data_IF_804822781761
#
_entry.id   IF_804822781761
#
_cell.length_a   1.000
_cell.length_b   1.000
_cell.length_c   1.000
_cell.angle_alpha   90.00
_cell.angle_beta   90.00
_cell.angle_gamma   90.00
#
_symmetry.space_group_name_H-M   'P 1'
#
loop_
_entity.id
_entity.type
_entity.pdbx_description
1 polymer ?
#
# COMPACT_ATOMS: atom_id res chain seq x y z
N UNK A 1 20.57 0.05 14.79
CA UNK A 1 19.98 -0.40 13.63
C UNK A 1 20.06 0.28 12.40
N UNK A 2 20.35 -0.54 11.43
CA UNK A 2 20.15 0.40 10.19
C UNK A 2 18.98 0.04 9.83
N UNK A 3 18.46 1.26 9.46
CA UNK A 3 16.84 1.45 8.74
C UNK A 3 16.89 1.28 7.31
N UNK A 4 16.11 -0.37 7.19
CA UNK A 4 16.08 -1.04 5.74
C UNK A 4 14.58 -0.35 4.80
N UNK A 5 14.10 -0.26 3.83
CA UNK A 5 13.50 0.40 3.04
C UNK A 5 13.05 -0.49 2.13
N UNK A 6 11.78 -0.75 2.17
CA UNK A 6 11.26 -1.83 1.10
C UNK A 6 10.73 -0.43 -0.31
N UNK A 7 11.57 -1.06 -1.32
CA UNK A 7 11.14 0.24 -2.58
C UNK A 7 10.40 -0.71 -3.13
N UNK A 8 9.67 0.02 -3.79
CA UNK A 8 8.69 -0.15 -5.04
C UNK A 8 8.99 1.18 -6.34
N UNK A 9 9.09 0.43 -7.58
CA UNK A 9 9.85 1.64 -8.89
C UNK A 9 8.42 1.01 -9.63
N UNK A 10 7.87 2.05 -10.17
CA UNK A 10 6.67 2.01 -11.81
C UNK A 10 7.98 2.88 -12.54
N UNK A 11 8.08 2.19 -13.81
CA UNK A 11 9.21 2.62 -14.97
C UNK A 11 7.79 2.64 -15.78
N UNK A 12 7.16 4.16 -16.01
CA UNK A 12 6.58 4.19 -17.52
C UNK A 12 6.86 4.62 -18.84
N UNK A 13 7.44 3.96 -19.74
CA UNK A 13 8.38 3.70 -21.04
C UNK A 13 7.17 5.11 -21.73
N UNK A 14 7.88 5.82 -22.97
CA UNK A 14 7.66 6.36 -23.76
C UNK A 14 6.51 5.68 -25.09
N UNK A 15 6.91 4.34 -25.17
CA UNK A 15 6.77 3.56 -26.44
C UNK A 15 6.43 2.10 -25.40
N UNK A 16 5.71 1.53 -25.89
CA UNK A 16 5.43 0.41 -25.16
C UNK A 16 5.89 -1.00 -25.87
N UNK A 17 6.92 -0.45 -26.84
CA UNK A 17 7.34 -1.20 -28.15
C UNK A 17 9.12 -0.96 -28.05
N UNK A 18 9.19 -0.44 -26.92
CA UNK A 18 10.75 0.56 -25.92
C UNK A 18 11.39 -1.26 -25.85
N UNK A 19 13.00 -1.46 -25.90
CA UNK A 19 13.55 -2.58 -26.08
C UNK A 19 13.91 -2.54 -24.67
N UNK A 20 14.04 -1.15 -23.70
CA UNK A 20 14.27 -1.36 -22.13
C UNK A 20 13.61 -2.90 -21.69
N UNK A 21 14.44 -3.67 -21.03
CA UNK A 21 14.24 -5.31 -20.84
C UNK A 21 13.88 -4.96 -18.77
N UNK A 22 13.14 -5.86 -18.70
CA UNK A 22 13.17 -5.67 -16.86
C UNK A 22 14.60 -5.71 -15.93
N UNK A 23 15.10 -6.68 -17.06
CA UNK A 23 16.58 -7.51 -16.46
C UNK A 23 17.60 -5.88 -16.29
N UNK A 24 17.56 -5.26 -17.35
CA UNK A 24 18.25 -4.22 -17.15
C UNK A 24 18.20 -3.00 -16.44
N UNK A 25 16.53 -3.10 -16.32
CA UNK A 25 16.09 -1.90 -14.82
C UNK A 25 16.84 -2.52 -13.81
N UNK A 26 16.38 -3.80 -13.49
CA UNK A 26 17.22 -4.75 -12.40
C UNK A 26 18.16 -4.07 -11.93
N UNK A 27 19.39 -4.96 -12.81
CA UNK A 27 20.66 -4.62 -12.91
C UNK A 27 21.42 -3.07 -12.29
N UNK A 28 20.45 -1.84 -12.99
CA UNK A 28 20.56 -0.96 -12.55
C UNK A 28 19.99 -0.75 -10.72
N UNK A 29 19.09 -1.22 -10.78
CA UNK A 29 18.45 -0.83 -9.35
C UNK A 29 19.04 -1.00 -8.01
N UNK A 30 19.65 -2.21 -8.59
CA UNK A 30 20.37 -3.53 -7.46
C UNK A 30 21.89 -3.27 -7.70
N UNK A 31 22.83 -2.78 -8.60
CA UNK A 31 23.95 -2.82 -8.90
C UNK A 31 24.76 -4.30 -8.56
N UNK A 32 25.85 -3.73 -7.82
CA UNK A 32 26.74 -4.67 -7.46
C UNK A 32 26.54 -5.10 -5.78
N UNK A 33 25.30 -4.84 -5.54
CA UNK A 33 24.86 -4.99 -3.66
C UNK A 33 23.63 -5.82 -3.45
N UNK A 34 22.84 -5.91 -4.84
CA UNK A 34 21.87 -6.64 -4.62
C UNK A 34 20.76 -6.30 -3.76
N UNK A 35 19.69 -6.73 -3.53
CA UNK A 35 18.33 -6.23 -2.30
C UNK A 35 18.53 -6.58 -1.01
N UNK A 36 18.57 -5.48 0.12
CA UNK A 36 18.66 -5.94 1.50
C UNK A 36 17.62 -6.38 2.22
N UNK A 37 17.67 -7.39 2.44
CA UNK A 37 16.54 -8.14 3.25
C UNK A 37 14.94 -8.08 2.76
N UNK A 38 14.84 -7.81 1.94
CA UNK A 38 13.48 -7.64 0.91
C UNK A 38 13.33 -8.53 -0.67
N UNK A 39 12.08 -9.44 -0.60
CA UNK A 39 12.72 -9.89 -1.87
C UNK A 39 12.61 -9.35 -3.41
N UNK A 40 13.32 -9.60 -4.11
CA UNK A 40 13.42 -9.35 -5.60
C UNK A 40 11.92 -9.52 -6.50
N UNK A 41 11.49 -8.69 -6.99
CA UNK A 41 10.53 -8.81 -8.37
C UNK A 41 10.53 -7.87 -9.23
N UNK A 42 10.04 -8.19 -10.11
CA UNK A 42 9.95 -7.08 -11.25
C UNK A 42 8.77 -7.99 -12.02
N UNK A 43 8.18 -6.89 -13.05
CA UNK A 43 6.63 -7.46 -14.20
C UNK A 43 6.87 -5.85 -15.14
N UNK A 44 7.20 -6.55 -16.57
CA UNK A 44 6.88 -5.92 -17.38
C UNK A 44 4.79 -5.53 -17.85
N UNK A 45 4.20 -4.63 -17.86
CA UNK A 45 2.89 -4.73 -18.73
C UNK A 45 2.67 -4.00 -19.30
N UNK A 46 3.33 -4.12 -20.45
CA UNK A 46 2.75 -3.12 -21.75
C UNK A 46 3.55 -1.78 -21.90
N UNK A 47 3.76 -0.26 -21.08
CA UNK A 47 4.43 0.21 -21.64
C UNK A 47 4.94 0.32 -19.80
N UNK A 48 4.77 -0.30 -18.99
CA UNK A 48 5.01 -0.05 -17.72
C UNK A 48 6.13 -1.04 -17.04
N UNK A 49 7.35 -0.93 -16.49
CA UNK A 49 7.69 -2.10 -15.45
C UNK A 49 7.36 -1.66 -14.04
N UNK A 50 7.49 -2.70 -12.97
CA UNK A 50 7.46 -2.66 -12.09
C UNK A 50 8.48 -3.39 -11.56
N UNK A 51 8.94 -2.99 -10.19
CA UNK A 51 9.80 -3.83 -9.58
C UNK A 51 9.63 -3.33 -8.06
N UNK A 52 10.49 -4.26 -6.93
CA UNK A 52 10.51 -4.27 -5.72
C UNK A 52 11.86 -5.11 -4.92
N UNK A 53 12.06 -3.87 -4.88
CA UNK A 53 14.00 -4.35 -4.05
C UNK A 53 14.01 -3.95 -2.07
N UNK A 54 15.03 -3.87 -1.91
CA UNK A 54 15.29 -3.48 -0.56
C UNK A 54 16.89 -2.84 -0.71
N UNK A 55 16.33 -1.52 0.26
CA UNK A 55 17.47 -0.55 0.47
C UNK A 55 17.97 -0.60 1.76
N UNK A 56 19.14 -0.11 2.29
CA UNK A 56 19.59 0.61 3.36
C UNK A 56 19.53 2.03 3.22
N UNK A 57 19.13 2.60 4.67
CA UNK A 57 18.23 4.27 4.52
C UNK A 57 17.85 4.88 3.72
N UNK A 58 16.44 4.35 3.07
CA UNK A 58 15.57 4.91 2.16
C UNK A 58 15.70 4.42 0.99
N UNK A 59 14.92 5.79 -0.01
CA UNK A 59 14.85 5.50 -1.63
C UNK A 59 14.91 7.04 -2.09
N UNK A 60 15.30 7.75 -1.22
CA UNK A 60 15.15 9.41 -1.90
C UNK A 60 15.97 9.70 -2.76
N UNK A 61 15.52 10.23 -3.67
CA UNK A 61 16.28 11.04 -5.26
C UNK A 61 16.57 9.56 -5.64
N UNK A 62 15.79 8.46 -5.63
CA UNK A 62 15.71 7.22 -6.33
C UNK A 62 15.54 7.63 -8.00
N UNK A 63 14.11 8.41 -7.92
CA UNK A 63 13.21 8.59 -9.06
C UNK A 63 13.88 9.81 -10.18
N UNK A 64 15.08 11.00 -9.17
CA UNK A 64 15.46 11.48 -10.40
C UNK A 64 17.13 10.39 -10.65
N UNK A 65 17.47 9.33 -10.06
CA UNK A 65 18.87 8.63 -10.80
C UNK A 65 18.29 8.04 -12.17
N UNK A 66 17.14 7.30 -11.84
CA UNK A 66 16.78 5.86 -12.84
C UNK A 66 16.15 7.33 -13.76
N UNK A 67 15.48 8.44 -13.74
CA UNK A 67 15.18 9.60 -14.48
C UNK A 67 16.72 9.78 -15.63
N UNK A 68 17.65 10.06 -14.73
CA UNK A 68 18.92 10.60 -15.48
C UNK A 68 19.56 9.91 -16.08
N UNK A 69 19.47 8.58 -15.79
CA UNK A 69 19.81 7.19 -16.29
C UNK A 69 18.93 7.07 -17.78
N UNK A 70 17.64 7.23 -18.00
CA UNK A 70 16.50 6.40 -19.01
C UNK A 70 15.77 7.61 -19.22
N UNK A 71 16.01 8.95 -19.29
CA UNK A 71 15.21 10.03 -20.01
C UNK A 71 14.96 9.51 -20.89
N UNK A 72 15.69 9.69 -21.98
CA UNK A 72 14.97 8.88 -23.32
C UNK A 72 14.02 7.70 -23.55
N UNK A 73 13.72 7.49 -23.22
CA UNK A 73 12.87 6.07 -22.96
C UNK A 73 11.61 6.22 -22.17
N UNK A 74 11.77 6.81 -20.76
CA UNK A 74 10.63 6.85 -19.82
C UNK A 74 9.91 8.51 -20.30
N UNK A 75 8.26 8.01 -19.91
CA UNK A 75 7.61 9.17 -19.81
C UNK A 75 7.12 9.46 -18.26
N UNK A 76 7.07 8.80 -17.44
CA UNK A 76 7.42 8.62 -15.84
C UNK A 76 8.15 8.00 -14.84
N UNK A 77 8.58 8.46 -13.81
CA UNK A 77 9.33 7.96 -13.01
C UNK A 77 8.67 7.71 -11.45
N UNK A 78 8.06 6.93 -11.07
CA UNK A 78 7.27 6.72 -9.81
C UNK A 78 8.36 5.61 -9.10
N UNK A 79 8.42 6.15 -7.17
CA UNK A 79 8.97 5.53 -6.47
C UNK A 79 8.51 5.60 -5.24
N UNK A 80 8.40 4.13 -4.57
CA UNK A 80 7.27 4.63 -3.44
C UNK A 80 8.42 3.40 -2.48
N UNK A 81 8.41 4.12 -1.38
CA UNK A 81 8.80 3.09 -0.42
C UNK A 81 8.46 3.59 0.76
N UNK A 82 8.96 2.65 2.13
CA UNK A 82 8.45 2.61 3.44
C UNK A 82 9.85 2.25 3.99
N UNK A 83 9.99 3.73 5.00
CA UNK A 83 11.05 3.60 5.59
C UNK A 83 11.38 3.25 7.23
N UNK A 84 11.86 1.61 7.53
CA UNK A 84 11.92 0.99 8.65
C UNK A 84 11.31 2.20 10.23
N UNK A 85 11.00 2.51 10.66
CA UNK A 85 10.30 3.17 11.64
C UNK A 85 9.37 4.32 11.43
N UNK A 86 9.03 4.35 10.22
CA UNK A 86 7.97 5.18 9.37
C UNK A 86 6.33 4.45 9.85
N UNK A 87 5.30 5.79 9.43
CA UNK A 87 3.92 5.41 9.82
C UNK A 87 3.57 4.82 8.07
N UNK A 88 3.87 5.69 7.18
CA UNK A 88 2.95 4.97 5.73
C UNK A 88 4.54 5.17 4.53
N UNK A 89 4.44 5.16 3.69
CA UNK A 89 5.14 5.27 2.33
C UNK A 89 5.18 6.44 2.24
N UNK A 90 6.39 6.76 1.76
CA UNK A 90 6.77 7.68 0.80
C UNK A 90 6.81 7.75 -0.46
N UNK A 91 6.57 8.67 -1.52
CA UNK A 91 6.18 8.18 -2.40
C UNK A 91 7.23 9.40 -3.34
N UNK A 92 7.76 9.46 -4.34
CA UNK A 92 8.32 10.16 -5.34
C UNK A 92 8.17 10.40 -6.42
N UNK A 93 7.79 11.13 -7.24
CA UNK A 93 7.45 10.76 -8.68
C UNK A 93 8.15 12.28 -9.54
N UNK A 94 8.43 11.58 -10.62
CA UNK A 94 9.39 12.56 -11.95
C UNK A 94 9.06 12.09 -12.98
N UNK A 95 8.18 13.19 -13.81
CA UNK A 95 7.22 13.08 -15.26
C UNK A 95 8.16 13.62 -15.77
N UNK A 96 7.60 13.49 -17.67
CA UNK A 96 8.30 13.86 -18.20
C UNK A 96 8.04 15.69 -18.70
N UNK A 97 7.25 16.15 -18.34
CA UNK A 97 6.81 17.44 -18.23
C UNK A 97 7.24 18.20 -16.66
N UNK A 98 7.88 19.21 -16.36
CA UNK A 98 7.77 19.67 -15.18
C UNK A 98 6.63 20.24 -14.49
N UNK A 99 5.82 20.06 -14.41
CA UNK A 99 4.55 20.00 -13.45
C UNK A 99 5.14 21.39 -12.85
N UNK A 100 4.60 22.22 -13.44
CA UNK A 100 3.97 23.68 -12.45
C UNK A 100 3.58 23.71 -11.10
N UNK A 101 4.24 23.18 -9.83
CA UNK A 101 3.25 22.67 -8.61
C UNK A 101 2.89 23.68 -7.42
N UNK A 102 2.72 23.09 -7.04
CA UNK A 102 1.91 24.41 -6.19
C UNK A 102 2.83 23.88 -4.74
N UNK A 103 3.75 24.48 -3.94
CA UNK A 103 4.71 24.12 -3.11
C UNK A 103 4.55 24.06 -1.47
N UNK A 104 3.10 24.08 -1.25
CA UNK A 104 2.53 23.45 0.29
C UNK A 104 2.34 22.27 0.45
N UNK A 105 2.50 21.37 -0.23
CA UNK A 105 2.23 19.64 0.30
C UNK A 105 3.18 18.83 -0.17
N UNK A 106 4.38 19.83 -0.32
CA UNK A 106 5.40 18.89 -0.90
C UNK A 106 7.09 19.47 -0.04
N UNK A 107 7.71 18.20 0.71
CA UNK A 107 8.65 18.20 0.90
C UNK A 107 9.95 17.98 -0.16
N UNK A 108 10.94 19.50 -0.74
CA UNK A 108 12.02 19.28 -1.19
C UNK A 108 12.75 18.52 -1.37
N UNK A 109 13.06 17.23 -0.96
CA UNK A 109 14.77 16.72 -0.84
C UNK A 109 15.56 16.26 -1.71
N UNK A 110 16.64 16.65 -2.23
CA UNK A 110 17.39 16.11 -3.00
C UNK A 110 16.93 16.00 -4.55
N UNK A 111 16.08 17.17 -4.87
CA UNK A 111 15.73 17.50 -6.04
C UNK A 111 14.17 16.48 -6.51
N UNK A 112 13.66 16.12 -5.71
CA UNK A 112 12.36 15.50 -5.70
C UNK A 112 11.25 16.15 -4.98
N UNK A 113 10.45 16.16 -5.01
CA UNK A 113 8.63 16.41 -4.01
C UNK A 113 8.64 15.08 -3.58
N UNK A 114 8.94 15.07 -2.65
CA UNK A 114 8.42 13.68 -1.73
C UNK A 114 7.02 14.05 -1.00
N UNK A 115 5.99 13.16 -0.89
CA UNK A 115 4.63 13.46 -0.36
C UNK A 115 4.46 11.78 0.36
N UNK A 116 3.51 11.92 1.00
CA UNK A 116 3.13 10.36 1.77
C UNK A 116 2.05 9.53 0.69
N UNK A 117 2.10 8.65 0.63
CA UNK A 117 1.12 7.33 -0.44
C UNK A 117 -0.53 7.17 0.56
N UNK A 118 -0.82 7.43 -0.66
CA UNK A 118 -2.46 6.96 0.51
C UNK A 118 -2.95 5.89 -0.65
N UNK A 119 -3.75 5.20 -0.28
CA UNK A 119 -4.80 4.03 -0.57
C UNK A 119 -5.81 3.71 -0.57
N UNK A 120 -6.52 3.48 -2.09
CA UNK A 120 -7.96 3.63 -1.92
C UNK A 120 -8.55 1.89 -1.63
N UNK A 121 -9.66 1.76 -1.54
CA UNK A 121 -10.18 0.75 -1.13
C UNK A 121 -11.88 1.18 -1.49
N UNK A 122 -12.60 0.26 -2.23
CA UNK A 122 -14.08 0.44 -2.67
C UNK A 122 -15.36 -0.40 -1.85
N UNK A 123 -14.40 -1.23 -1.29
CA UNK A 123 -15.48 -1.92 -0.26
C UNK A 123 -14.88 -2.57 0.92
N UNK A 124 -15.34 -3.30 1.64
CA UNK A 124 -15.23 -3.66 3.18
C UNK A 124 -15.86 -5.03 3.15
N UNK A 125 -15.23 -5.99 3.83
CA UNK A 125 -15.67 -7.57 3.83
C UNK A 125 -15.35 -7.78 5.30
N UNK A 126 -16.30 -8.58 5.97
CA UNK A 126 -16.63 -8.88 7.45
C UNK A 126 -17.20 -10.17 7.45
N UNK A 127 -16.07 -11.17 8.24
CA UNK A 127 -16.17 -12.54 8.06
C UNK A 127 -16.47 -12.48 9.69
N UNK A 128 -17.22 -13.27 10.35
CA UNK A 128 -17.94 -13.68 11.62
C UNK A 128 -17.59 -14.85 12.55
N UNK A 129 -17.02 -14.68 13.54
CA UNK A 129 -16.79 -16.02 14.07
C UNK A 129 -18.55 -17.14 14.41
N UNK A 130 -18.87 -16.30 14.78
CA UNK A 130 -20.12 -16.79 15.52
C UNK A 130 -21.48 -15.56 14.09
N UNK A 131 -22.88 -16.38 14.66
CA UNK A 131 -24.26 -15.43 13.63
C UNK A 131 -23.97 -14.18 13.29
N UNK A 132 -23.88 -13.99 12.13
CA UNK A 132 -23.76 -12.36 11.75
C UNK A 132 -24.58 -11.75 12.68
N UNK A 133 -24.25 -10.30 13.43
CA UNK A 133 -25.47 -9.55 13.65
C UNK A 133 -26.28 -8.96 12.58
N UNK A 134 -26.73 -8.84 12.89
CA UNK A 134 -28.05 -7.33 12.05
C UNK A 134 -27.36 -6.58 11.53
N UNK A 135 -26.07 -6.99 10.71
CA UNK A 135 -25.16 -6.19 9.91
C UNK A 135 -25.93 -5.18 8.90
N UNK A 136 -26.80 -4.94 8.71
CA UNK A 136 -27.62 -4.07 8.28
C UNK A 136 -27.82 -2.29 8.82
N UNK A 137 -27.02 -2.36 9.90
CA UNK A 137 -26.68 -0.60 10.16
C UNK A 137 -25.54 -0.29 10.47
N UNK A 138 -24.29 -1.25 10.56
CA UNK A 138 -23.27 -1.63 10.66
C UNK A 138 -22.14 0.04 9.64
N UNK A 139 -22.30 1.12 9.78
CA UNK A 139 -21.67 2.16 8.96
C UNK A 139 -22.42 3.31 8.26
N UNK A 140 -23.68 2.47 8.55
CA UNK A 140 -24.91 3.24 7.54
C UNK A 140 -24.92 2.50 6.24
N UNK A 141 -24.31 1.36 5.76
CA UNK A 141 -23.99 1.35 4.73
C UNK A 141 -24.97 -0.27 4.10
N UNK A 142 -25.57 -0.17 2.50
CA UNK A 142 -26.27 -1.53 2.43
C UNK A 142 -25.16 -2.60 2.72
N UNK A 143 -25.30 -3.34 3.70
CA UNK A 143 -24.88 -4.73 4.07
C UNK A 143 -25.43 -5.80 2.74
N UNK A 144 -24.56 -6.70 2.27
CA UNK A 144 -25.22 -7.52 1.18
C UNK A 144 -24.10 -9.23 1.76
N UNK A 145 -24.99 -10.11 1.82
CA UNK A 145 -23.95 -11.94 2.32
C UNK A 145 -23.17 -11.93 0.96
N UNK A 146 -22.21 -12.51 1.40
CA UNK A 146 -21.18 -13.16 0.73
C UNK A 146 -20.85 -13.92 1.44
N UNK A 147 -21.56 -15.67 1.20
CA UNK A 147 -21.02 -16.81 1.61
C UNK A 147 -21.32 -16.63 3.36
N UNK A 148 -19.82 -17.17 3.80
CA UNK A 148 -20.19 -16.69 5.36
C UNK A 148 -19.35 -15.24 5.92
N UNK A 149 -19.49 -14.42 5.09
CA UNK A 149 -19.07 -12.42 4.81
C UNK A 149 -20.37 -12.07 4.98
N UNK A 150 -20.12 -10.83 5.41
CA UNK A 150 -20.80 -10.03 4.62
C UNK A 150 -20.42 -8.50 3.65
N UNK A 151 -20.61 -8.24 2.90
CA UNK A 151 -19.69 -7.20 2.12
C UNK A 151 -20.14 -6.09 2.14
N UNK A 152 -19.65 -4.71 2.04
CA UNK A 152 -20.62 -3.28 1.45
C UNK A 152 -19.70 -2.82 0.79
N UNK A 153 -20.59 -2.20 -0.22
CA UNK A 153 -19.37 -0.95 -1.40
C UNK A 153 -19.15 0.37 -0.41
N UNK A 154 -18.33 0.61 -0.19
CA UNK A 154 -18.06 1.90 1.00
C UNK A 154 -16.24 2.39 0.22
N UNK A 155 -16.89 3.34 -0.16
CA UNK A 155 -15.09 4.04 -0.74
C UNK A 155 -14.51 4.76 0.04
N UNK A 156 -13.17 4.97 0.17
CA UNK A 156 -12.38 5.71 0.60
C UNK A 156 -11.06 5.39 0.38
N UNK A 157 -10.04 6.39 1.39
CA UNK A 157 -8.29 5.99 1.13
C UNK A 157 -7.61 6.08 2.59
N UNK A 158 -6.58 5.56 3.11
CA UNK A 158 -5.63 5.82 3.89
C UNK A 158 -4.43 5.86 3.62
N UNK A 159 -3.82 6.09 4.73
CA UNK A 159 -2.26 6.11 4.78
C UNK A 159 -1.93 4.71 5.16
N UNK A 160 -1.07 3.81 4.60
CA UNK A 160 -0.11 2.83 4.88
C UNK A 160 1.29 2.71 4.68
N UNK A 161 2.00 2.08 5.84
CA UNK A 161 2.97 1.84 5.62
C UNK A 161 2.93 0.41 4.88
N UNK A 162 4.01 -0.33 4.33
CA UNK A 162 3.91 -1.12 3.61
C UNK A 162 5.27 -2.08 4.15
N UNK A 163 5.33 -2.13 5.44
CA UNK A 163 6.96 -2.62 5.91
C UNK A 163 7.01 -4.09 5.50
N UNK A 164 8.48 -4.27 5.54
CA UNK A 164 8.99 -5.84 5.11
C UNK A 164 8.08 -6.75 6.00
N UNK A 165 7.56 -7.83 5.72
CA UNK A 165 7.45 -9.09 6.54
C UNK A 165 7.68 -11.04 5.88
N UNK A 166 7.52 -11.27 6.60
CA UNK A 166 8.09 -12.77 6.09
C UNK A 166 7.05 -13.73 5.49
N UNK A 167 7.14 -13.90 3.98
CA UNK A 167 6.51 -14.74 3.84
C UNK A 167 6.09 -16.29 3.39
N UNK A 168 5.91 -16.41 4.76
CA UNK A 168 5.87 -17.64 4.96
C UNK A 168 4.80 -18.28 6.09
N UNK A 169 3.77 -16.81 6.71
CA UNK A 169 2.47 -17.29 7.38
C UNK A 169 1.29 -17.35 7.14
N UNK A 170 1.08 -17.06 5.55
CA UNK A 170 -0.59 -17.02 5.16
C UNK A 170 -0.57 -17.52 3.77
N UNK A 171 -0.20 -18.64 2.90
CA UNK A 171 -0.49 -19.39 2.11
C UNK A 171 -2.07 -19.13 1.02
N UNK A 172 -2.82 -18.28 1.47
CA UNK A 172 -3.85 -17.60 1.36
C UNK A 172 -4.24 -16.33 0.83
N UNK A 173 -3.11 -15.44 0.71
CA UNK A 173 -2.84 -14.45 0.18
C UNK A 173 -1.95 -14.31 -0.68
N UNK A 174 -2.90 -14.17 -1.77
CA UNK A 174 -2.61 -14.12 -3.37
C UNK A 174 -2.41 -12.85 -3.71
N UNK A 175 -1.20 -12.17 -3.89
CA UNK A 175 -0.70 -10.52 -4.36
C UNK A 175 0.43 -10.81 -5.07
N UNK A 176 -0.12 -10.29 -6.43
CA UNK A 176 0.77 -10.31 -7.24
C UNK A 176 2.44 -9.24 -6.95
N UNK A 177 2.39 -8.32 -5.91
CA UNK A 177 3.23 -7.88 -5.20
C UNK A 177 3.35 -8.71 -3.93
N UNK A 178 4.69 -8.24 -2.95
CA UNK A 178 4.96 -9.30 -1.74
C UNK A 178 4.15 -8.31 -0.80
N UNK A 179 3.27 -9.46 -0.23
CA UNK A 179 2.25 -9.06 0.71
C UNK A 179 2.91 -8.39 1.83
N UNK A 180 2.57 -7.76 2.76
CA UNK A 180 3.37 -6.88 3.45
C UNK A 180 2.35 -6.82 4.94
N UNK A 181 3.32 -7.07 6.03
CA UNK A 181 2.84 -7.27 7.45
C UNK A 181 3.03 -6.84 8.06
N UNK A 182 2.48 -6.04 8.84
CA UNK A 182 1.80 -5.01 9.86
C UNK A 182 1.81 -5.79 11.22
N UNK A 183 2.90 -6.72 12.18
CA UNK A 183 2.42 -6.57 13.75
C UNK A 183 1.68 -5.67 14.42
N UNK A 184 0.48 -5.80 15.31
CA UNK A 184 0.40 -5.17 16.05
C UNK A 184 -0.31 -5.51 17.22
N UNK A 185 -0.12 -5.15 18.83
CA UNK A 185 -0.86 -5.94 19.63
C UNK A 185 -1.88 -4.49 19.99
N UNK A 186 -3.20 -5.30 20.18
CA UNK A 186 -4.43 -4.33 20.97
C UNK A 186 -4.24 -4.09 22.24
N UNK A 187 -3.26 -4.01 22.52
CA UNK A 187 -3.27 -3.90 24.14
C UNK A 187 -3.57 -2.44 24.11
N UNK A 188 -4.34 -1.49 23.95
CA UNK A 188 -4.33 -0.22 24.13
C UNK A 188 -6.12 0.13 23.94
N UNK A 189 -6.79 -1.00 23.89
CA UNK A 189 -8.36 -0.28 23.28
C UNK A 189 -8.27 1.02 21.99
N UNK A 190 -9.24 1.65 21.93
CA UNK A 190 -9.21 2.65 20.91
C UNK A 190 -8.67 3.77 20.77
N UNK A 191 -7.62 4.07 22.07
CA UNK A 191 -6.47 4.90 21.97
C UNK A 191 -5.11 4.16 21.59
N UNK A 192 -5.22 3.32 20.53
CA UNK A 192 -3.51 3.01 20.22
C UNK A 192 -3.80 3.20 18.82
N UNK A 193 -2.49 3.15 18.28
CA UNK A 193 -1.72 3.81 17.09
C UNK A 193 -2.70 3.07 15.79
N UNK A 194 -2.81 1.90 15.73
CA UNK A 194 -3.75 1.61 14.58
C UNK A 194 -5.16 2.12 14.35
N UNK A 195 -5.94 2.45 15.57
CA UNK A 195 -7.46 3.26 15.81
C UNK A 195 -6.81 4.83 15.01
N UNK A 196 -5.68 5.33 15.96
CA UNK A 196 -5.65 6.87 15.18
C UNK A 196 -5.49 6.46 14.13
N UNK A 197 -4.93 5.54 13.20
CA UNK A 197 -4.63 5.63 12.05
C UNK A 197 -5.32 5.28 11.19
N UNK A 198 -6.24 4.44 11.49
CA UNK A 198 -8.26 4.00 10.98
C UNK A 198 -9.08 5.73 11.00
N UNK A 199 -8.54 6.05 12.07
CA UNK A 199 -9.59 7.80 12.46
C UNK A 199 -9.03 8.67 11.60
N UNK A 200 -7.45 8.87 11.55
CA UNK A 200 -7.19 10.00 10.69
C UNK A 200 -6.41 9.06 9.16
N UNK A 201 -6.67 8.37 8.94
CA UNK A 201 -7.47 7.53 7.29
C UNK A 201 -8.46 7.79 6.89
N UNK A 202 -9.11 8.39 7.70
CA UNK A 202 -10.99 8.93 7.88
C UNK A 202 -11.74 7.70 7.59
N UNK A 203 -11.31 6.52 7.94
CA UNK A 203 -11.09 4.41 7.68
C UNK A 203 -12.48 4.36 8.21
N UNK A 204 -13.73 3.65 8.41
CA UNK A 204 -14.83 4.50 7.55
C UNK A 204 -15.02 5.46 8.40
N UNK A 205 -15.09 6.73 8.20
CA UNK A 205 -15.25 8.10 8.85
C UNK A 205 -16.99 7.70 9.44
N UNK A 206 -17.81 6.81 8.77
CA UNK A 206 -19.32 6.44 9.00
C UNK A 206 -19.43 5.06 10.14
N UNK A 207 -18.11 4.55 10.55
CA UNK A 207 -18.18 3.12 11.41
C UNK A 207 -18.16 4.25 13.10
N UNK A 208 -19.30 4.13 13.39
CA UNK A 208 -19.25 4.12 15.53
C UNK A 208 -18.51 3.24 15.73
N UNK A 209 -17.86 4.18 17.09
CA UNK A 209 -16.94 3.49 17.71
C UNK A 209 -17.68 2.04 18.15
N UNK A 210 -18.61 1.95 18.28
CA UNK A 210 -19.97 0.70 18.91
C UNK A 210 -19.47 -0.08 17.57
N UNK A 211 -19.73 0.35 16.62
CA UNK A 211 -19.73 -0.50 15.13
C UNK A 211 -18.02 -1.28 15.17
N UNK A 212 -17.66 -0.59 15.67
CA UNK A 212 -15.79 -0.97 15.50
C UNK A 212 -15.74 -1.86 16.23
N UNK A 213 -16.10 -1.87 17.55
CA UNK A 213 -15.59 -3.04 18.80
C UNK A 213 -16.71 -4.33 18.65
N UNK A 214 -17.91 -3.98 17.92
CA UNK A 214 -18.32 -5.00 17.71
C UNK A 214 -17.63 -5.70 16.01
N UNK A 215 -17.06 -5.58 15.15
CA UNK A 215 -16.67 -6.21 14.49
C UNK A 215 -14.94 -6.73 15.09
N UNK A 216 -14.36 -5.93 16.07
CA UNK A 216 -12.96 -6.57 16.68
C UNK A 216 -13.58 -7.43 17.53
N UNK A 217 -14.51 -8.02 18.19
CA UNK A 217 -15.10 -9.02 19.14
C UNK A 217 -15.90 -10.24 18.68
N UNK A 218 -16.39 -9.73 17.74
CA UNK A 218 -17.25 -10.44 16.80
C UNK A 218 -16.64 -11.40 15.56
N UNK A 219 -15.51 -10.30 15.14
CA UNK A 219 -14.97 -10.71 13.57
C UNK A 219 -13.73 -12.22 13.62
N UNK A 220 -14.01 -12.57 12.93
CA UNK A 220 -12.67 -13.73 12.52
C UNK A 220 -11.89 -13.15 11.25
N UNK A 221 -12.55 -12.27 10.63
CA UNK A 221 -11.43 -11.20 9.28
C UNK A 221 -12.48 -10.07 9.57
N UNK A 222 -11.86 -9.28 8.95
CA UNK A 222 -12.00 -7.90 8.24
C UNK A 222 -10.88 -7.63 7.24
N UNK A 223 -11.81 -7.16 6.01
CA UNK A 223 -10.89 -6.71 4.69
C UNK A 223 -11.11 -5.61 4.14
N UNK A 224 -9.91 -4.62 3.33
CA UNK A 224 -10.47 -3.71 2.78
C UNK A 224 -10.32 -4.01 1.20
N UNK A 225 -11.13 -3.54 0.52
CA UNK A 225 -11.37 -4.52 -0.64
C UNK A 225 -11.22 -3.11 -1.53
N UNK A 226 -10.22 -4.02 -3.34
CA UNK A 226 -10.44 -2.36 -4.31
C UNK A 226 -10.33 -3.62 -5.45
N UNK A 227 -11.42 -3.11 -6.26
CA UNK A 227 -12.01 -3.97 -7.31
C UNK A 227 -12.27 -5.27 -7.18
N UNK A 228 -12.89 -5.86 -6.08
CA UNK A 228 -12.96 -6.77 -4.95
C UNK A 228 -11.58 -7.97 -4.73
N UNK A 229 -10.74 -7.49 -5.02
CA UNK A 229 -9.50 -7.70 -4.20
C UNK A 229 -8.93 -7.14 -2.90
N UNK A 230 -8.65 -8.15 -1.90
CA UNK A 230 -8.15 -7.53 -0.32
C UNK A 230 -6.78 -6.75 -0.94
N UNK A 231 -7.31 -5.32 -0.13
CA UNK A 231 -6.00 -4.40 -0.02
C UNK A 231 -5.63 -4.23 1.19
N UNK A 232 -6.23 -4.43 2.26
CA UNK A 232 -5.89 -4.84 3.98
C UNK A 232 -6.71 -5.76 4.11
N UNK A 233 -6.17 -6.49 5.28
CA UNK A 233 -6.79 -7.81 5.50
C UNK A 233 -6.45 -7.51 7.43
N UNK A 234 -7.20 -7.40 8.40
CA UNK A 234 -7.05 -7.65 9.81
C UNK A 234 -7.52 -9.10 10.07
N UNK A 235 -6.96 -9.75 11.35
CA UNK A 235 -7.12 -11.13 11.66
C UNK A 235 -6.85 -11.02 12.94
N UNK A 236 -7.34 -11.60 13.82
CA UNK A 236 -7.48 -11.87 14.90
C UNK A 236 -6.02 -12.80 15.75
N UNK A 237 -5.42 -12.42 16.32
CA UNK A 237 -4.22 -13.20 17.30
C UNK A 237 -4.92 -13.82 18.17
N UNK A 238 -3.69 -15.22 18.43
CA UNK A 238 -4.29 -15.95 19.83
C UNK A 238 -4.42 -15.07 21.06
N UNK A 239 -3.73 -13.88 21.20
CA UNK A 239 -3.93 -13.12 22.04
C UNK A 239 -5.74 -12.36 22.13
N UNK A 240 -6.02 -12.42 23.00
CA UNK A 240 -7.76 -11.85 23.77
C UNK A 240 -7.38 -10.25 23.08
N UNK A 241 -8.13 -9.87 21.79
CA UNK A 241 -8.22 -8.29 21.43
C UNK A 241 -7.17 -8.33 20.46
N UNK A 242 -6.29 -8.52 20.59
CA UNK A 242 -5.28 -8.30 19.30
C UNK A 242 -5.30 -8.79 17.65
N UNK A 243 -5.29 -8.04 16.95
CA UNK A 243 -5.50 -7.93 15.24
C UNK A 243 -3.83 -8.22 14.87
N UNK A 244 -3.82 -8.49 13.84
CA UNK A 244 -2.50 -8.69 13.21
C UNK A 244 -3.15 -7.90 11.43
N UNK A 245 -2.20 -6.97 10.77
CA UNK A 245 -2.98 -6.46 9.73
C UNK A 245 -1.62 -6.96 8.48
N UNK A 246 -2.64 -7.02 7.32
CA UNK A 246 -1.64 -7.84 6.11
C UNK A 246 -2.25 -6.38 5.20
N UNK A 247 -1.01 -5.72 4.91
CA UNK A 247 -1.12 -4.40 3.73
C UNK A 247 -0.45 -5.09 2.16
N UNK A 248 -1.78 -5.31 1.21
CA UNK A 248 -1.65 -5.76 0.23
C UNK A 248 -1.83 -4.82 -1.29
N UNK A 249 -1.39 -3.96 -0.26
CA UNK A 249 -1.47 -2.66 -0.98
C UNK A 249 -0.19 -2.39 -2.47
N UNK A 250 -0.51 -1.77 -3.62
CA UNK A 250 0.06 -1.68 -4.78
C UNK A 250 -0.03 -0.70 -5.64
N UNK A 251 0.51 -0.07 -7.08
CA UNK A 251 0.09 0.64 -7.61
C UNK A 251 -1.39 0.85 -7.74
N UNK A 252 -1.97 -0.17 -8.07
CA UNK A 252 -3.95 -0.49 -8.61
C UNK A 252 -4.05 0.57 -8.29
N UNK A 253 -4.10 0.66 -6.70
CA UNK A 253 -4.95 1.23 -5.69
C UNK A 253 -4.33 2.34 -4.99
N UNK A 254 -3.03 2.74 -5.34
CA UNK A 254 -2.54 4.39 -5.24
C UNK A 254 -3.52 5.47 -5.40
N UNK A 255 -3.74 5.93 -4.38
CA UNK A 255 -4.56 7.35 -4.23
C UNK A 255 -4.15 8.70 -4.71
N UNK A 256 -3.03 8.69 -4.77
CA UNK A 256 -2.52 9.76 -5.55
C UNK A 256 -2.53 10.69 -6.48
N UNK A 257 -3.08 11.69 -6.60
CA UNK A 257 -3.37 12.51 -7.89
C UNK A 257 -2.89 12.75 -8.74
N UNK A 258 -1.56 12.79 -8.89
CA UNK A 258 -0.67 12.70 -10.20
C UNK A 258 -0.72 11.27 -10.51
N UNK A 259 -0.69 10.83 -9.76
CA UNK A 259 -0.63 8.88 -10.54
C UNK A 259 -1.31 8.41 -11.06
N UNK A 260 -2.82 9.17 -10.62
CA UNK A 260 -4.59 8.76 -10.90
C UNK A 260 -4.81 9.21 -12.55
N UNK A 261 -3.83 10.52 -12.35
CA UNK A 261 -4.48 11.76 -13.83
C UNK A 261 -3.18 10.88 -15.15
N UNK A 262 -1.96 9.64 -14.51
CA UNK A 262 -1.18 9.07 -15.25
C UNK A 262 -1.38 7.93 -15.75
N UNK A 263 -2.53 7.06 -14.84
CA UNK A 263 -2.90 5.84 -14.85
C UNK A 263 -4.38 5.68 -15.98
N UNK A 264 -4.94 6.80 -15.91
CA UNK A 264 -6.24 6.98 -16.85
C UNK A 264 -5.99 7.53 -18.50
#
# INVERSE_FOLDING_TARGET
MANIASVFVRLSLRDSADEMTEQEVLDELLGSHGTYHVPVWSRRSDATIDAQFGVKWGAAGLAERLWAAWSAHLSTVWVRWYDDGGDFDDIEHRPIARSTREHSKYTYRGGTWIRRCRYRYDGIRITWRHEIPQAATLGGWLWRRDGSAVVADAAGDYLAGNPRCDLSDDPQLATPTTPTRGLFSFEGGLDHELYRWWREAGLPGSLSDDDLSLILSCGDRLELLWKGRPVMVLLPENSPGSWRVYSLDDWDNCADPDYLLTAG
#
